data_IF_654267374439
#
_entry.id   IF_654267374439
#
_cell.length_a   1.000
_cell.length_b   1.000
_cell.length_c   1.000
_cell.angle_alpha   90.00
_cell.angle_beta   90.00
_cell.angle_gamma   90.00
#
_symmetry.space_group_name_H-M   'P 1'
#
loop_
_entity.id
_entity.type
_entity.pdbx_description
1 polymer ?
#
# COMPACT_ATOMS: atom_id res chain seq x y z
N UNK A 1 0.51 -25.11 -3.50
CA UNK A 1 0.94 -23.71 -3.52
C UNK A 1 0.29 -23.20 -1.88
N UNK A 2 1.26 -22.24 -1.04
CA UNK A 2 0.30 -21.70 0.19
C UNK A 2 -0.16 -20.69 -0.53
N UNK A 3 -1.86 -20.58 -0.19
CA UNK A 3 -2.62 -19.76 -0.37
C UNK A 3 -2.07 -18.18 0.27
N UNK A 4 -1.55 -17.25 -0.52
CA UNK A 4 -1.43 -15.84 -0.12
C UNK A 4 -2.75 -15.49 0.51
N UNK A 5 -2.54 -14.66 2.06
CA UNK A 5 -3.45 -14.21 2.74
C UNK A 5 -4.46 -13.02 1.22
N UNK A 6 -5.95 -13.22 1.72
CA UNK A 6 -6.70 -12.51 1.40
C UNK A 6 -6.97 -11.03 2.60
N UNK A 7 -6.61 -9.98 2.80
CA UNK A 7 -7.36 -9.32 3.53
C UNK A 7 -8.07 -8.03 3.23
N UNK A 8 -8.75 -7.71 4.40
CA UNK A 8 -9.26 -6.38 3.80
C UNK A 8 -9.14 -5.31 4.80
N UNK A 9 -8.91 -4.11 4.16
CA UNK A 9 -8.76 -2.69 5.44
C UNK A 9 -9.87 -2.44 6.00
N UNK A 10 -9.48 -2.37 7.28
CA UNK A 10 -10.70 -1.96 8.34
C UNK A 10 -10.43 -0.90 8.79
N UNK A 11 -11.68 -0.04 8.94
CA UNK A 11 -11.93 1.01 9.58
C UNK A 11 -12.22 1.03 10.99
N UNK A 12 -11.79 2.39 11.48
CA UNK A 12 -11.13 2.61 13.14
C UNK A 12 -12.78 2.24 13.98
N UNK A 13 -14.31 2.24 13.04
CA UNK A 13 -15.34 2.09 13.46
C UNK A 13 -15.51 0.73 13.95
N UNK A 14 -14.99 -0.22 13.37
CA UNK A 14 -14.91 -1.77 13.78
C UNK A 14 -14.51 -2.19 14.68
N UNK A 15 -15.11 -3.55 15.54
CA UNK A 15 -14.66 -3.49 17.24
C UNK A 15 -13.74 -3.96 16.94
N UNK A 16 -12.59 -3.92 15.88
CA UNK A 16 -11.18 -4.30 16.52
C UNK A 16 -11.04 -5.47 15.00
N UNK A 17 -9.56 -4.67 14.78
CA UNK A 17 -9.37 -5.62 13.04
C UNK A 17 -9.39 -7.52 13.02
N UNK A 18 -9.32 -8.26 14.44
CA UNK A 18 -9.37 -9.18 14.81
C UNK A 18 -10.61 -9.97 14.54
N UNK A 19 -11.76 -8.79 15.38
CA UNK A 19 -13.41 -9.42 14.85
C UNK A 19 -13.41 -9.19 13.92
N UNK A 20 -12.72 -7.79 13.61
CA UNK A 20 -13.72 -7.79 11.79
C UNK A 20 -13.16 -8.79 11.05
N UNK A 21 -12.11 -9.20 10.83
CA UNK A 21 -11.05 -10.76 9.84
C UNK A 21 -12.28 -11.64 10.35
N UNK A 22 -12.63 -11.91 11.70
CA UNK A 22 -13.08 -12.80 11.41
C UNK A 22 -14.96 -13.13 11.23
N UNK A 23 -15.55 -11.68 11.19
CA UNK A 23 -16.80 -11.45 10.68
C UNK A 23 -16.40 -12.10 9.08
N UNK A 24 -15.46 -11.52 8.28
CA UNK A 24 -15.40 -11.14 6.82
C UNK A 24 -14.76 -12.58 6.38
N UNK A 25 -14.44 -13.51 7.34
CA UNK A 25 -13.43 -14.95 7.13
C UNK A 25 -12.69 -14.31 6.06
N UNK A 26 -11.98 -12.90 6.60
CA UNK A 26 -10.56 -12.45 6.14
C UNK A 26 -8.98 -13.27 6.76
N UNK A 27 -8.17 -13.64 5.59
CA UNK A 27 -6.94 -14.10 6.27
C UNK A 27 -5.62 -12.94 6.79
N UNK A 28 -6.42 -11.72 6.44
CA UNK A 28 -5.72 -10.72 6.92
C UNK A 28 -6.48 -9.30 7.00
N UNK A 29 -6.17 -8.44 7.82
CA UNK A 29 -5.86 -7.21 7.70
C UNK A 29 -4.85 -6.00 7.46
N UNK A 30 -5.82 -4.46 6.62
CA UNK A 30 -4.98 -3.61 6.86
C UNK A 30 -5.29 -2.60 7.86
N UNK A 31 -4.75 -1.96 8.51
CA UNK A 31 -4.72 -0.80 9.51
C UNK A 31 -4.15 0.67 9.38
N UNK A 32 -5.24 1.33 9.89
CA UNK A 32 -4.70 2.61 10.23
C UNK A 32 -3.75 3.03 11.82
N UNK A 33 -2.79 3.09 12.01
CA UNK A 33 -2.28 3.44 13.59
C UNK A 33 -2.89 4.64 13.96
N UNK A 34 -3.55 5.76 13.50
CA UNK A 34 -3.39 7.10 14.05
C UNK A 34 -4.98 7.35 12.85
N UNK A 35 -5.31 8.26 13.03
CA UNK A 35 -6.08 8.95 11.93
C UNK A 35 -5.58 9.49 10.84
N UNK A 36 -5.65 9.12 9.23
CA UNK A 36 -4.93 8.90 8.20
C UNK A 36 -4.55 10.24 7.66
N UNK A 37 -5.38 11.36 8.26
CA UNK A 37 -5.91 12.83 7.87
C UNK A 37 -4.30 13.27 9.12
N UNK A 38 -3.83 12.75 10.15
CA UNK A 38 -3.19 13.40 11.38
C UNK A 38 -1.68 13.18 10.93
N UNK A 39 -1.13 14.27 11.36
CA UNK A 39 0.60 14.07 11.96
C UNK A 39 0.72 13.62 12.85
N UNK A 40 -0.10 13.07 13.76
CA UNK A 40 0.10 12.52 15.01
C UNK A 40 1.16 11.11 15.30
N UNK A 41 1.73 10.82 15.79
CA UNK A 41 2.55 10.04 16.25
C UNK A 41 1.68 8.85 17.08
N UNK A 42 1.80 7.23 16.42
CA UNK A 42 0.62 6.55 16.80
C UNK A 42 1.49 6.53 18.36
N UNK A 43 0.03 5.89 18.95
CA UNK A 43 0.13 5.37 20.43
C UNK A 43 0.27 3.71 20.45
N UNK A 44 0.96 3.44 21.45
CA UNK A 44 0.63 1.58 21.94
C UNK A 44 -0.85 1.53 21.86
N UNK A 45 -0.98 0.93 21.07
CA UNK A 45 -2.75 -0.01 20.91
C UNK A 45 -2.63 -1.49 22.06
N UNK A 46 -4.01 -1.03 22.62
CA UNK A 46 -4.67 -2.39 23.88
C UNK A 46 -4.11 -3.63 23.01
N UNK A 47 -4.81 -3.78 21.51
CA UNK A 47 -4.84 -5.23 20.90
C UNK A 47 -3.29 -5.42 20.37
N UNK A 48 -2.34 -4.97 21.22
CA UNK A 48 -1.11 -4.92 20.14
C UNK A 48 -0.40 -6.88 20.46
N UNK A 49 -0.54 -7.14 21.50
CA UNK A 49 -0.16 -8.41 21.92
C UNK A 49 -1.17 -9.36 20.92
N UNK A 50 -2.24 -9.23 20.93
CA UNK A 50 -3.22 -10.27 20.22
C UNK A 50 -3.72 -10.28 18.71
N UNK A 51 -3.06 -8.89 18.15
CA UNK A 51 -2.05 -8.61 17.00
C UNK A 51 -1.49 -10.13 16.36
N UNK A 52 -0.27 -9.02 17.10
CA UNK A 52 1.01 -9.98 16.90
C UNK A 52 1.13 -11.72 17.36
N UNK A 53 0.00 -12.45 18.08
CA UNK A 53 -0.22 -13.61 18.27
C UNK A 53 -0.81 -14.29 17.46
N UNK A 54 -1.55 -13.64 16.61
CA UNK A 54 -2.63 -14.03 15.86
C UNK A 54 -2.21 -14.91 14.70
N UNK A 55 -2.87 -15.68 13.85
CA UNK A 55 -2.74 -16.00 12.59
C UNK A 55 -2.92 -15.13 11.63
N UNK A 56 -3.64 -13.33 11.64
CA UNK A 56 -4.22 -13.08 10.96
C UNK A 56 -3.41 -12.41 10.28
N UNK A 57 -2.52 -12.31 8.87
CA UNK A 57 -1.68 -11.32 8.58
C UNK A 57 -1.97 -9.68 8.20
N UNK A 58 -1.37 -8.65 9.21
CA UNK A 58 -1.06 -7.70 10.00
C UNK A 58 -0.51 -6.79 8.52
N UNK A 59 -1.25 -5.72 7.94
CA UNK A 59 -0.46 -4.64 6.88
C UNK A 59 -0.77 -3.41 8.18
N UNK A 60 0.17 -2.54 7.47
CA UNK A 60 -0.78 -1.01 8.53
C UNK A 60 -0.16 -0.30 7.25
N UNK A 61 -0.93 0.60 7.04
CA UNK A 61 -0.98 2.17 6.18
C UNK A 61 -1.06 3.18 6.66
N UNK A 62 0.31 3.82 6.30
CA UNK A 62 0.96 4.89 6.78
C UNK A 62 0.26 6.33 6.73
N UNK A 63 -0.44 7.25 7.32
CA UNK A 63 -1.32 8.27 7.13
C UNK A 63 -1.15 9.08 5.51
N UNK A 64 -1.88 8.88 4.67
CA UNK A 64 -1.98 9.96 3.45
C UNK A 64 -1.64 11.17 3.20
N UNK A 65 -1.41 12.02 4.45
CA UNK A 65 -0.36 13.41 4.52
C UNK A 65 1.19 13.27 4.69
N UNK A 66 1.94 11.84 4.86
CA UNK A 66 2.95 11.53 4.81
C UNK A 66 3.56 11.67 3.20
N UNK A 67 4.46 12.59 3.10
CA UNK A 67 5.07 13.03 1.66
C UNK A 67 6.85 13.02 1.83
N UNK A 68 7.17 12.33 1.77
CA UNK A 68 8.61 12.07 2.66
C UNK A 68 9.90 12.77 0.93
N UNK A 69 8.97 12.40 -0.14
CA UNK A 69 9.32 13.12 -1.62
C UNK A 69 9.27 14.60 -1.75
N UNK A 70 8.88 15.18 -0.30
CA UNK A 70 7.86 16.45 -0.80
C UNK A 70 9.86 17.36 -0.90
N UNK A 71 9.80 18.47 -1.53
CA UNK A 71 10.98 19.60 -1.35
C UNK A 71 11.28 20.46 -0.75
N UNK A 72 9.41 20.54 -0.21
CA UNK A 72 9.73 21.71 1.19
C UNK A 72 9.98 20.67 2.50
N UNK A 73 11.11 21.13 3.35
CA UNK A 73 11.49 20.96 4.38
C UNK A 73 10.43 20.56 5.54
N UNK A 74 9.28 21.56 5.54
CA UNK A 74 8.64 22.14 6.53
C UNK A 74 7.15 20.41 6.54
N UNK A 75 6.89 19.93 5.92
CA UNK A 75 6.53 18.56 5.05
C UNK A 75 7.58 17.40 5.30
N UNK A 76 8.45 17.70 4.75
CA UNK A 76 9.71 16.39 4.39
C UNK A 76 10.00 15.78 5.79
N UNK A 77 11.01 16.66 6.54
CA UNK A 77 11.19 16.47 7.75
C UNK A 77 10.60 16.03 9.38
N UNK A 78 9.24 16.42 9.21
CA UNK A 78 8.48 15.56 10.29
C UNK A 78 7.93 14.98 9.60
N UNK A 79 7.80 14.39 8.56
CA UNK A 79 7.10 13.46 7.19
C UNK A 79 8.18 12.13 7.65
N UNK A 80 9.44 12.22 7.48
CA UNK A 80 10.69 11.51 7.94
C UNK A 80 10.64 10.78 8.85
N UNK A 81 10.08 11.58 10.26
CA UNK A 81 10.06 11.18 11.87
C UNK A 81 8.76 10.18 11.96
N UNK A 82 7.83 10.38 11.58
CA UNK A 82 6.71 10.58 11.21
C UNK A 82 7.08 9.11 10.84
N UNK A 83 7.10 8.94 9.58
CA UNK A 83 6.74 7.32 8.89
C UNK A 83 7.78 6.48 9.88
N UNK A 84 9.16 6.39 10.46
CA UNK A 84 10.03 5.56 11.48
C UNK A 84 9.21 5.70 12.57
N UNK A 85 8.15 6.45 12.82
CA UNK A 85 7.89 6.35 14.38
C UNK A 85 6.33 5.41 14.02
N UNK A 86 5.90 5.04 12.89
CA UNK A 86 4.99 4.56 12.24
C UNK A 86 5.67 3.04 12.00
N UNK A 87 7.07 2.92 11.28
CA UNK A 87 7.46 1.74 11.30
C UNK A 87 7.47 0.91 12.39
N UNK A 88 7.81 1.57 13.95
CA UNK A 88 8.39 1.29 14.98
C UNK A 88 6.71 0.71 15.68
N UNK A 89 5.51 1.24 15.45
CA UNK A 89 4.62 1.02 15.84
C UNK A 89 3.58 -0.18 15.08
N UNK A 90 3.86 -0.05 13.45
CA UNK A 90 3.91 -1.65 12.76
C UNK A 90 4.45 -2.60 13.11
N UNK A 91 5.73 -2.44 13.50
CA UNK A 91 6.35 -4.14 13.98
C UNK A 91 6.00 -4.29 15.61
N UNK A 92 5.11 -3.53 16.22
CA UNK A 92 5.03 -3.77 17.64
C UNK A 92 3.69 -4.40 17.12
N UNK A 93 3.13 -4.50 16.45
CA UNK A 93 1.86 -5.34 16.10
C UNK A 93 2.05 -6.52 15.20
N UNK A 94 3.06 -6.41 14.81
CA UNK A 94 3.46 -7.67 14.29
C UNK A 94 3.11 -7.35 12.54
N UNK A 95 3.37 -6.67 11.71
CA UNK A 95 2.90 -6.78 10.51
C UNK A 95 4.00 -7.11 9.96
N UNK A 96 3.41 -7.40 8.38
CA UNK A 96 4.05 -7.48 7.36
C UNK A 96 5.17 -6.89 6.79
N UNK A 97 4.60 -5.45 6.95
CA UNK A 97 5.20 -4.06 6.28
C UNK A 97 4.33 -2.83 6.65
N UNK A 98 4.65 -2.36 6.63
CA UNK A 98 3.94 -0.60 6.10
C UNK A 98 4.35 -0.10 4.75
N UNK A 99 2.48 -0.02 4.47
CA UNK A 99 2.64 0.90 3.34
C UNK A 99 2.73 2.45 3.15
N UNK A 100 2.96 2.84 2.21
CA UNK A 100 3.20 4.50 2.30
C UNK A 100 3.29 4.85 0.74
N UNK A 101 2.17 5.67 0.27
CA UNK A 101 2.05 6.42 -0.79
C UNK A 101 3.70 6.47 -1.41
N UNK A 102 3.91 6.79 -2.40
CA UNK A 102 5.32 7.05 -3.28
C UNK A 102 5.62 8.70 -2.84
N UNK A 103 4.29 9.46 -2.64
CA UNK A 103 4.65 10.69 -2.30
C UNK A 103 5.31 11.66 -3.93
N UNK A 104 4.91 13.26 -3.82
CA UNK A 104 5.27 14.10 -4.91
C UNK A 104 5.99 14.58 -4.79
N UNK A 105 6.43 15.86 -5.76
CA UNK A 105 6.77 17.29 -5.63
C UNK A 105 6.07 17.82 -6.48
N UNK A 106 6.36 19.41 -6.40
CA UNK A 106 5.44 20.52 -6.94
C UNK A 106 5.22 20.13 -8.87
N UNK A 107 4.62 20.50 -9.01
CA UNK A 107 4.59 20.71 -11.05
C UNK A 107 5.98 21.57 -11.09
N UNK A 108 6.44 22.20 -10.34
CA UNK A 108 7.49 23.81 -10.60
C UNK A 108 9.04 22.77 -10.33
N UNK A 109 9.22 21.56 -9.48
CA UNK A 109 10.39 21.13 -9.00
C UNK A 109 10.24 19.71 -9.84
N UNK A 110 11.48 19.62 -9.42
CA UNK A 110 12.56 18.58 -10.34
C UNK A 110 12.53 17.12 -10.19
N UNK A 111 11.45 16.32 -10.09
CA UNK A 111 11.37 14.61 -9.94
C UNK A 111 12.39 13.90 -9.02
N UNK A 112 13.97 14.40 -9.67
CA UNK A 112 15.00 13.74 -9.07
C UNK A 112 15.57 14.53 -7.80
N UNK A 113 14.65 16.00 -7.28
CA UNK A 113 15.00 16.28 -5.61
C UNK A 113 13.63 14.87 -5.18
N UNK A 114 12.54 14.72 -5.50
CA UNK A 114 11.92 13.52 -4.68
C UNK A 114 12.69 12.55 -4.51
N UNK A 115 12.86 11.81 -5.88
CA UNK A 115 13.72 10.69 -5.85
C UNK A 115 15.26 10.60 -4.27
N UNK A 116 15.81 11.75 -4.43
CA UNK A 116 17.09 11.69 -3.36
C UNK A 116 16.42 11.77 -2.25
N UNK A 117 15.18 12.64 -2.09
CA UNK A 117 14.60 13.03 -0.77
C UNK A 117 14.10 11.26 -0.44
N UNK A 118 13.96 10.54 -1.10
CA UNK A 118 13.40 9.11 -0.71
C UNK A 118 14.57 8.58 -0.05
N UNK A 119 15.58 8.60 -1.03
CA UNK A 119 17.23 7.66 -0.97
C UNK A 119 17.32 8.53 0.15
N UNK A 120 17.62 9.61 0.62
CA UNK A 120 18.23 10.45 2.26
C UNK A 120 17.23 10.19 3.35
N UNK A 121 16.18 9.24 3.00
CA UNK A 121 14.85 8.99 3.46
C UNK A 121 15.52 7.45 4.51
N UNK A 122 15.89 6.57 3.70
CA UNK A 122 16.41 5.58 3.90
C UNK A 122 17.93 5.42 4.38
N UNK A 123 18.56 6.48 3.87
CA UNK A 123 20.35 6.40 4.33
C UNK A 123 20.27 7.23 5.68
N UNK A 124 19.50 8.03 6.46
CA UNK A 124 18.91 8.88 7.32
C UNK A 124 18.87 7.42 8.18
N UNK A 125 17.74 6.96 8.35
CA UNK A 125 17.39 5.57 8.84
C UNK A 125 18.72 4.37 9.40
N UNK A 126 19.69 4.24 8.02
CA UNK A 126 20.85 3.50 8.26
C UNK A 126 21.11 3.91 9.31
N UNK A 127 21.48 5.46 9.65
CA UNK A 127 22.43 5.53 10.67
C UNK A 127 21.77 5.88 12.57
N UNK A 128 20.79 5.62 12.16
CA UNK A 128 19.96 5.48 13.39
C UNK A 128 19.08 4.17 13.61
N UNK A 129 19.80 3.27 12.70
CA UNK A 129 19.28 2.15 13.00
C UNK A 129 18.26 1.37 11.49
N UNK A 130 17.79 0.54 10.95
CA UNK A 130 17.25 0.11 10.36
C UNK A 130 15.75 0.50 10.14
N UNK A 131 14.77 0.84 9.48
CA UNK A 131 13.67 0.43 10.01
C UNK A 131 13.36 -0.93 10.39
N UNK A 132 11.75 -0.43 11.52
CA UNK A 132 11.89 -1.85 12.16
C UNK A 132 11.32 -3.05 11.67
N UNK A 133 10.53 -2.61 10.18
CA UNK A 133 10.15 -3.65 9.51
C UNK A 133 10.27 -2.85 8.20
N UNK A 134 9.53 -3.78 7.02
CA UNK A 134 10.05 -3.46 5.48
C UNK A 134 8.82 -2.41 5.47
N UNK A 135 9.35 -1.08 4.77
CA UNK A 135 8.48 0.10 3.88
C UNK A 135 8.09 -0.33 2.53
N UNK A 136 7.03 -0.43 2.10
CA UNK A 136 6.31 -0.94 0.77
C UNK A 136 5.58 0.47 0.01
N UNK A 137 6.23 1.09 -0.68
CA UNK A 137 6.13 2.02 -1.60
C UNK A 137 5.06 1.36 -2.64
N UNK A 138 3.99 1.83 -2.85
CA UNK A 138 2.33 2.29 -3.24
C UNK A 138 2.49 2.92 -4.63
N UNK A 139 2.58 2.57 -5.78
CA UNK A 139 1.86 2.95 -6.46
C UNK A 139 0.62 4.29 -6.94
N UNK A 140 0.46 5.41 -7.67
CA UNK A 140 -0.42 6.56 -7.36
C UNK A 140 -1.16 6.78 -8.74
N UNK A 141 -2.29 6.94 -8.72
CA UNK A 141 -3.27 6.95 -9.38
C UNK A 141 -3.49 8.40 -10.23
N UNK A 142 -2.70 9.41 -9.62
CA UNK A 142 -2.36 10.81 -10.29
C UNK A 142 -0.95 11.46 -9.40
N UNK A 143 -2.05 12.90 -9.78
CA UNK A 143 -1.03 14.19 -8.50
C UNK A 143 0.71 14.25 -9.49
N UNK A 144 0.50 14.95 -10.45
CA UNK A 144 2.01 15.64 -11.49
C UNK A 144 2.90 15.13 -11.01
N UNK A 145 3.88 15.11 -10.33
CA UNK A 145 5.27 14.68 -10.26
C UNK A 145 5.41 13.70 -9.22
N UNK A 146 4.94 12.51 -9.19
CA UNK A 146 4.49 11.72 -8.05
C UNK A 146 5.64 11.17 -8.17
N UNK A 147 6.28 10.02 -7.36
CA UNK A 147 7.47 9.45 -7.58
C UNK A 147 7.18 7.87 -7.94
N UNK A 148 5.64 7.27 -8.11
CA UNK A 148 5.69 5.79 -8.56
C UNK A 148 4.10 6.17 -9.28
N UNK A 149 3.73 6.79 -10.47
CA UNK A 149 2.75 7.06 -11.12
C UNK A 149 2.86 6.31 -12.67
N UNK A 150 4.01 6.42 -12.72
CA UNK A 150 4.41 5.23 -14.23
C UNK A 150 5.52 4.67 -14.21
N UNK A 151 5.81 3.85 -14.89
CA UNK A 151 6.95 2.57 -14.52
C UNK A 151 8.49 3.57 -14.73
N UNK A 152 8.23 4.70 -15.45
CA UNK A 152 10.03 5.05 -15.59
C UNK A 152 9.80 6.03 -14.56
N UNK A 153 8.81 6.93 -13.65
CA UNK A 153 9.22 7.14 -12.19
C UNK A 153 9.40 5.75 -11.33
N UNK A 154 9.00 4.79 -11.64
CA UNK A 154 9.35 4.24 -10.24
C UNK A 154 10.60 3.45 -10.60
N UNK A 155 11.40 3.38 -12.05
CA UNK A 155 12.54 2.86 -12.23
C UNK A 155 13.34 3.95 -11.56
N UNK A 156 13.40 5.17 -12.05
CA UNK A 156 14.23 6.53 -11.48
C UNK A 156 13.76 6.23 -9.73
N UNK A 157 12.92 5.96 -9.16
CA UNK A 157 12.94 5.66 -7.74
C UNK A 157 13.38 4.72 -7.01
N UNK A 158 13.42 3.29 -7.85
CA UNK A 158 14.00 2.16 -7.36
C UNK A 158 15.30 1.74 -7.70
N UNK A 159 16.16 2.59 -8.43
CA UNK A 159 17.71 2.96 -8.57
C UNK A 159 18.11 3.58 -7.44
N UNK A 160 17.32 4.42 -6.86
CA UNK A 160 17.79 5.53 -5.32
C UNK A 160 17.40 4.67 -4.52
N UNK A 161 16.44 3.71 -4.37
CA UNK A 161 16.00 2.65 -2.58
C UNK A 161 15.80 1.16 -2.81
N UNK A 162 16.47 0.68 -4.27
CA UNK A 162 16.15 -0.27 -3.88
C UNK A 162 17.11 -1.63 -3.48
N UNK A 163 18.12 -0.77 -3.07
CA UNK A 163 19.88 -1.19 -2.31
C UNK A 163 19.00 -1.40 -0.80
N UNK A 164 18.03 -0.33 -0.41
CA UNK A 164 17.84 -0.72 1.33
C UNK A 164 16.81 -1.51 1.00
N UNK A 165 16.01 -2.45 0.59
CA UNK A 165 15.29 -3.32 0.72
C UNK A 165 13.70 -3.02 1.14
N UNK A 166 13.30 -1.61 0.04
CA UNK A 166 12.40 -1.20 0.08
C UNK A 166 11.10 -1.99 -0.73
N UNK A 167 10.30 -2.75 -0.44
CA UNK A 167 9.12 -3.15 -1.12
C UNK A 167 8.38 -2.48 -1.89
N UNK A 168 7.26 -3.04 -2.95
CA UNK A 168 6.50 -2.40 -3.40
C UNK A 168 4.57 -3.18 -3.41
N UNK A 169 3.85 -1.88 -3.34
CA UNK A 169 2.70 -2.56 -3.46
C UNK A 169 2.09 -2.27 -4.92
N UNK A 170 1.29 -2.67 -5.37
CA UNK A 170 1.08 -2.49 -6.38
C UNK A 170 -1.02 -2.35 -6.43
N UNK A 171 -1.07 -1.24 -6.48
CA UNK A 171 -2.67 -1.00 -6.51
C UNK A 171 -3.22 -0.74 -7.79
N UNK A 172 -4.03 -1.85 -7.72
CA UNK A 172 -4.77 -1.94 -9.46
C UNK A 172 -5.81 -0.99 -9.72
N UNK A 173 -6.42 0.09 -9.00
CA UNK A 173 -7.11 1.11 -9.12
C UNK A 173 -6.16 2.30 -9.71
N UNK A 174 -5.22 2.80 -8.78
CA UNK A 174 -3.78 3.49 -9.49
C UNK A 174 -3.73 3.24 -10.45
N UNK A 175 -3.04 2.27 -10.81
CA UNK A 175 -2.30 1.71 -11.90
C UNK A 175 -3.18 1.64 -12.55
N UNK A 176 -4.80 1.41 -13.23
CA UNK A 176 -5.47 1.82 -13.87
C UNK A 176 -5.81 2.97 -14.12
N UNK A 177 -6.26 4.03 -13.15
CA UNK A 177 -6.22 5.21 -13.32
C UNK A 177 -4.97 5.98 -13.88
N UNK A 178 -3.92 5.70 -13.34
CA UNK A 178 -2.39 5.76 -14.15
C UNK A 178 -2.72 5.75 -15.68
N UNK A 179 -3.67 4.79 -16.22
CA UNK A 179 -3.05 4.43 -17.69
C UNK A 179 -2.67 2.98 -17.82
N UNK A 180 -2.84 1.97 -16.63
CA UNK A 180 -1.24 1.18 -17.33
C UNK A 180 -2.20 -0.15 -17.59
N UNK A 181 -1.37 -0.76 -18.22
CA UNK A 181 -1.85 -2.32 -18.77
C UNK A 181 -1.88 -3.24 -17.73
N UNK A 182 -3.38 -3.33 -17.00
CA UNK A 182 -3.19 -4.39 -15.93
C UNK A 182 -2.73 -5.79 -16.32
N UNK A 183 -2.66 -6.34 -17.66
CA UNK A 183 -2.29 -7.17 -17.89
C UNK A 183 -1.12 -7.79 -17.89
N UNK A 184 -0.17 -6.68 -18.20
CA UNK A 184 1.09 -6.80 -18.03
C UNK A 184 1.70 -5.96 -16.98
N UNK A 185 1.11 -5.55 -15.97
CA UNK A 185 1.88 -4.62 -14.78
C UNK A 185 2.44 -5.13 -13.67
N UNK A 186 2.19 -6.60 -13.50
CA UNK A 186 3.22 -7.28 -12.70
C UNK A 186 4.54 -7.75 -12.85
N UNK A 187 4.36 -8.15 -14.40
CA UNK A 187 5.54 -8.32 -14.90
C UNK A 187 6.64 -7.26 -15.08
N UNK A 188 5.94 -5.83 -15.39
CA UNK A 188 6.30 -4.55 -15.65
C UNK A 188 7.19 -4.24 -14.33
N UNK A 189 6.31 -4.35 -13.22
CA UNK A 189 6.54 -3.97 -12.17
C UNK A 189 8.16 -5.12 -11.60
N UNK A 190 7.95 -5.99 -11.31
CA UNK A 190 9.00 -6.91 -11.30
C UNK A 190 10.06 -6.59 -12.02
N UNK A 191 10.00 -6.64 -13.40
CA UNK A 191 11.35 -6.05 -14.15
C UNK A 191 11.99 -4.84 -13.69
N UNK A 192 11.36 -3.89 -12.92
CA UNK A 192 12.02 -2.82 -12.24
C UNK A 192 12.49 -3.09 -10.97
N UNK A 193 11.52 -3.52 -9.61
CA UNK A 193 11.42 -3.37 -8.90
C UNK A 193 12.32 -4.91 -8.29
N UNK A 194 12.30 -5.91 -8.90
CA UNK A 194 12.24 -7.63 -9.00
C UNK A 194 11.10 -8.27 -7.93
N UNK A 195 9.93 -7.38 -7.52
CA UNK A 195 9.51 -8.01 -6.63
C UNK A 195 7.70 -7.53 -6.99
N UNK A 196 7.06 -7.52 -6.19
CA UNK A 196 5.65 -7.15 -5.42
C UNK A 196 5.17 -7.86 -4.32
N UNK A 197 5.22 -6.93 -3.54
CA UNK A 197 5.05 -7.43 -1.95
C UNK A 197 3.72 -7.69 -1.38
N UNK A 198 2.95 -7.09 -2.14
CA UNK A 198 1.43 -6.79 -1.42
C UNK A 198 0.78 -6.05 -2.82
N UNK A 199 -0.93 -6.58 -2.80
CA UNK A 199 -1.54 -6.08 -3.86
C UNK A 199 -2.59 -5.29 -3.20
N UNK A 200 -2.93 -3.77 -3.52
CA UNK A 200 -4.06 -3.82 -3.05
C UNK A 200 -5.25 -3.77 -4.36
N UNK A 201 -5.72 -4.89 -4.15
CA UNK A 201 -6.42 -5.11 -5.46
C UNK A 201 -8.02 -4.07 -5.57
N UNK A 202 -8.28 -3.34 -5.86
CA UNK A 202 -9.40 -2.31 -6.20
C UNK A 202 -9.62 -2.41 -7.23
N UNK A 203 -11.13 -2.41 -7.63
CA UNK A 203 -11.91 -1.46 -8.81
C UNK A 203 -11.96 -0.59 -9.17
N UNK A 204 -12.34 0.40 -10.10
CA UNK A 204 -12.14 1.60 -10.18
C UNK A 204 -13.60 2.07 -10.75
N UNK A 205 -13.96 3.16 -10.58
CA UNK A 205 -15.36 4.08 -10.62
C UNK A 205 -15.41 4.63 -12.14
N UNK A 206 -13.36 5.43 -12.23
CA UNK A 206 -13.51 5.95 -13.83
C UNK A 206 -12.87 5.11 -14.44
N UNK A 207 -12.88 5.43 -15.41
CA UNK A 207 -12.42 4.90 -17.08
C UNK A 207 -10.73 4.86 -16.93
N UNK A 208 -10.45 3.77 -17.59
CA UNK A 208 -8.61 4.18 -17.33
C UNK A 208 -7.75 5.29 -18.13
N UNK A 209 -6.82 5.32 -17.39
CA UNK A 209 -6.11 7.20 -17.75
C UNK A 209 -6.49 8.21 -17.22
N UNK A 210 -8.00 7.97 -15.99
CA UNK A 210 -8.58 9.52 -15.52
C UNK A 210 -7.85 10.24 -15.01
N UNK A 211 -6.66 9.16 -14.39
CA UNK A 211 -5.70 9.87 -12.93
C UNK A 211 -6.89 10.23 -11.54
N UNK A 212 -7.73 9.76 -11.63
CA UNK A 212 -8.83 9.47 -10.32
C UNK A 212 -8.78 8.23 -9.16
N UNK A 213 -8.30 8.46 -8.15
CA UNK A 213 -8.49 7.56 -7.27
C UNK A 213 -9.71 7.12 -6.71
N UNK A 214 -10.83 6.45 -7.07
CA UNK A 214 -11.99 6.03 -6.55
C UNK A 214 -12.21 4.47 -7.34
N UNK A 215 -12.23 4.22 -5.61
CA UNK A 215 -12.26 2.65 -5.57
C UNK A 215 -13.91 2.10 -6.03
N UNK A 216 -14.20 1.10 -6.42
CA UNK A 216 -15.18 0.50 -6.53
C UNK A 216 -15.28 -1.14 -6.41
N UNK A 217 -16.18 -1.65 -5.62
CA UNK A 217 -16.58 -3.44 -5.60
C UNK A 217 -15.84 -3.45 -6.51
N UNK A 218 -15.23 -5.38 -6.58
CA UNK A 218 -14.29 -6.15 -7.66
C UNK A 218 -15.58 -5.82 -8.55
N UNK A 219 -16.59 -6.31 -8.63
CA UNK A 219 -17.42 -6.95 -9.22
C UNK A 219 -18.35 -5.54 -9.82
N UNK A 220 -18.29 -4.22 -9.63
CA UNK A 220 -19.34 -3.20 -10.11
C UNK A 220 -18.08 -1.77 -10.39
N UNK A 221 -17.49 -1.95 -10.91
CA UNK A 221 -16.65 -0.94 -11.48
C UNK A 221 -15.92 -0.81 -13.44
N UNK A 222 -14.77 -0.55 -13.90
CA UNK A 222 -14.28 0.01 -15.25
C UNK A 222 -13.86 -1.16 -15.29
N UNK A 223 -12.79 -2.11 -14.70
CA UNK A 223 -12.10 -3.01 -14.78
C UNK A 223 -12.56 -4.22 -14.75
N UNK A 224 -12.19 -4.77 -15.71
CA UNK A 224 -12.69 -6.40 -16.07
C UNK A 224 -12.75 -7.07 -14.27
N UNK A 225 -13.24 -8.36 -13.77
CA UNK A 225 -13.32 -8.42 -12.85
C UNK A 225 -12.17 -9.81 -12.80
N UNK A 226 -12.38 -10.28 -14.35
CA UNK A 226 -11.03 -11.67 -14.38
C UNK A 226 -9.96 -10.93 -14.55
N UNK A 227 -9.79 -9.91 -14.85
CA UNK A 227 -8.47 -9.55 -14.98
C UNK A 227 -8.10 -8.52 -13.52
N UNK A 228 -8.57 -8.34 -12.53
CA UNK A 228 -8.00 -8.29 -11.22
C UNK A 228 -7.66 -9.63 -10.84
N UNK A 229 -8.14 -10.41 -10.93
CA UNK A 229 -7.97 -11.64 -10.50
C UNK A 229 -6.95 -12.41 -11.29
N UNK A 230 -7.17 -12.27 -12.17
CA UNK A 230 -5.09 -12.19 -13.35
C UNK A 230 -4.16 -11.73 -12.64
N UNK A 231 -4.39 -10.34 -12.25
CA UNK A 231 -3.20 -9.54 -11.60
C UNK A 231 -2.98 -10.18 -9.99
N UNK A 232 -4.08 -10.87 -9.08
CA UNK A 232 -3.75 -11.04 -7.97
C UNK A 232 -2.96 -12.40 -8.28
N UNK A 233 -3.54 -13.47 -9.67
CA UNK A 233 -2.54 -14.59 -9.58
C UNK A 233 -1.01 -14.62 -10.15
N UNK A 234 -0.93 -13.57 -10.49
CA UNK A 234 0.30 -13.36 -10.86
C UNK A 234 1.42 -12.55 -10.15
N UNK A 235 0.74 -11.78 -9.57
CA UNK A 235 1.40 -11.51 -8.49
C UNK A 235 1.58 -12.37 -6.81
N UNK A 236 1.10 -13.14 -7.10
CA UNK A 236 1.15 -14.44 -6.12
C UNK A 236 1.65 -14.06 -4.43
N UNK A 237 1.33 -12.84 -4.08
CA UNK A 237 1.50 -12.30 -2.68
C UNK A 237 -0.05 -12.14 -2.25
N UNK A 238 0.64 -11.61 -0.74
CA UNK A 238 -0.83 -11.06 0.04
C UNK A 238 -1.48 -9.71 -0.83
N UNK A 239 -2.87 -9.63 -0.63
CA UNK A 239 -3.75 -9.17 -1.26
C UNK A 239 -4.41 -8.30 -0.05
N UNK A 240 -5.05 -6.99 -0.64
CA UNK A 240 -5.97 -6.39 0.52
C UNK A 240 -6.76 -5.67 -0.36
N UNK A 241 -8.20 -5.25 0.08
CA UNK A 241 -9.10 -5.33 -0.53
C UNK A 241 -9.66 -3.95 0.07
N UNK A 242 -8.99 -2.39 -0.44
CA UNK A 242 -9.81 -1.11 0.18
C UNK A 242 -11.03 -0.98 -0.36
N UNK A 243 -11.61 -1.71 -1.27
CA UNK A 243 -13.14 -1.62 -1.62
C UNK A 243 -14.53 -0.65 -1.22
N UNK A 244 -15.34 -0.28 -1.41
CA UNK A 244 -15.98 0.31 -0.66
C UNK A 244 -17.18 -0.15 -0.17
N UNK A 245 -17.64 -0.91 0.64
CA UNK A 245 -18.84 -2.19 1.12
C UNK A 245 -18.60 -1.95 2.67
N UNK A 246 -19.56 -2.90 3.35
CA UNK A 246 -20.23 -3.19 4.37
C UNK A 246 -19.20 -4.74 4.85
N UNK A 247 -19.54 -5.52 5.57
CA UNK A 247 -18.53 -6.71 6.01
C UNK A 247 -19.02 -7.59 5.37
N UNK A 248 -20.72 -7.73 4.94
CA UNK A 248 -21.26 -8.81 4.19
C UNK A 248 -20.57 -8.57 2.43
N UNK A 249 -20.46 -7.60 2.08
CA UNK A 249 -19.84 -7.42 0.93
C UNK A 249 -18.05 -7.71 1.06
N UNK A 250 -17.75 -7.77 1.81
CA UNK A 250 -16.13 -7.43 1.63
C UNK A 250 -16.18 -9.38 1.81
N UNK A 251 -16.88 -9.95 2.49
CA UNK A 251 -16.86 -11.76 3.11
C UNK A 251 -17.17 -12.41 1.27
N UNK A 252 -18.30 -11.65 0.81
CA UNK A 252 -18.43 -11.57 -0.83
C UNK A 252 -17.72 -11.56 -1.64
N UNK A 253 -16.52 -10.80 -1.91
CA UNK A 253 -15.51 -10.41 -2.64
C UNK A 253 -14.13 -11.11 -2.22
N UNK A 254 -13.74 -11.95 -0.85
CA UNK A 254 -13.46 -12.47 -0.57
C UNK A 254 -13.35 -13.84 -0.61
N UNK A 255 -14.33 -14.34 -0.99
CA UNK A 255 -15.12 -15.84 -0.93
C UNK A 255 -14.78 -15.59 -2.95
N UNK A 256 -15.21 -14.88 -3.19
CA UNK A 256 -15.03 -14.75 -4.90
C UNK A 256 -13.71 -14.84 -4.91
N UNK A 257 -12.77 -14.52 -4.45
CA UNK A 257 -10.89 -14.19 -5.10
C UNK A 257 -10.72 -15.87 -4.73
N UNK A 258 -10.99 -16.00 -3.35
CA UNK A 258 -10.46 -17.52 -2.87
C UNK A 258 -11.06 -18.95 -4.06
N UNK A 259 -11.97 -18.44 -4.71
CA UNK A 259 -12.91 -19.20 -5.38
C UNK A 259 -11.91 -19.15 -6.29
N UNK A 260 -11.90 -18.04 -7.12
CA UNK A 260 -11.15 -18.13 -8.13
C UNK A 260 -9.29 -18.10 -8.93
N UNK A 261 -9.13 -18.23 -7.35
CA UNK A 261 -7.52 -18.02 -6.99
C UNK A 261 -7.15 -19.87 -6.64
N UNK A 262 -8.14 -20.66 -6.25
CA UNK A 262 -8.00 -21.88 -5.96
C UNK A 262 -7.34 -22.88 -7.28
#
# INVERSE_FOLDING_TARGET
>A
MANNPIGVHVGAADEGPLAAAAEMDADGVQIFLTDPQSYKAPKPRPDEADLRASDVAVVVHAPYMLNVASTNNRIRVPGRKLLAQHATAAAAVGALGLVVHCGHVLATDDPAAGVDNWRKTFAYQEKDGVFALPLFIENTAGGGNAMARDLDAIARLWEAVGEFGAGFVLDTCHAWAAGWDLATAVDDVRAITGRVDLVHLNNSRDPQGSSRDRHAPLTDGEIPTELLVEVARAAACPVVLETPGDAASHAEEITLLRAALA
#
